data_IF_148399811777
#
_entry.id   IF_148399811777
#
_cell.length_a   1.000
_cell.length_b   1.000
_cell.length_c   1.000
_cell.angle_alpha   90.00
_cell.angle_beta   90.00
_cell.angle_gamma   90.00
#
_symmetry.space_group_name_H-M   'P 1'
#
loop_
_entity.id
_entity.type
_entity.pdbx_description
1 polymer ?
#
# COMPACT_ATOMS: atom_id res chain seq x y z
N UNK A 1 25.86 0.87 -0.68
CA UNK A 1 24.40 -0.09 -0.86
C UNK A 1 24.13 1.27 -1.74
N UNK A 2 23.95 1.46 -3.09
CA UNK A 2 23.46 2.37 -3.58
C UNK A 2 22.10 1.91 -4.60
N UNK A 3 21.37 1.29 -4.15
CA UNK A 3 20.25 1.09 -4.75
C UNK A 3 18.86 1.11 -4.72
N UNK A 4 18.76 1.47 -3.87
CA UNK A 4 17.48 2.15 -3.34
C UNK A 4 17.16 3.48 -3.74
N UNK A 5 18.24 4.31 -4.27
CA UNK A 5 17.49 5.42 -5.00
C UNK A 5 16.41 5.47 -5.97
N UNK A 6 16.29 4.23 -6.81
CA UNK A 6 15.48 3.81 -7.85
C UNK A 6 14.53 3.27 -8.29
N UNK A 7 14.65 2.35 -7.06
CA UNK A 7 13.36 1.12 -7.10
C UNK A 7 11.97 1.51 -6.53
N UNK A 8 11.10 1.43 -7.51
CA UNK A 8 9.73 1.86 -7.15
C UNK A 8 8.81 0.03 -7.04
N UNK A 9 8.62 -0.12 -5.54
CA UNK A 9 7.86 -0.93 -5.14
C UNK A 9 6.85 -1.66 -6.43
N UNK A 10 6.61 -2.75 -6.42
CA UNK A 10 5.47 -3.29 -7.91
C UNK A 10 4.55 -2.62 -7.70
N UNK A 11 3.69 -3.24 -6.34
CA UNK A 11 2.74 -3.15 -5.60
C UNK A 11 2.39 -1.53 -5.58
N UNK A 12 3.30 -0.34 -5.49
CA UNK A 12 3.11 1.51 -5.23
C UNK A 12 2.82 1.74 -6.75
N UNK A 13 3.34 1.02 -7.72
CA UNK A 13 3.11 1.73 -8.84
C UNK A 13 1.79 1.10 -8.80
N UNK A 14 1.34 -0.02 -8.75
CA UNK A 14 -0.05 -0.14 -9.37
C UNK A 14 -0.94 0.45 -8.42
N UNK A 15 -0.73 0.61 -7.17
CA UNK A 15 -1.77 1.29 -6.06
C UNK A 15 -1.77 2.57 -6.69
N UNK A 16 -0.97 3.77 -7.26
CA UNK A 16 -0.52 4.96 -7.67
C UNK A 16 -1.64 4.98 -9.05
N UNK A 17 -1.50 4.11 -10.23
CA UNK A 17 -1.75 4.07 -11.76
C UNK A 17 -3.21 3.54 -11.63
N UNK A 18 -3.36 2.07 -11.01
CA UNK A 18 -4.97 2.00 -11.42
C UNK A 18 -5.80 1.92 -10.09
N UNK A 19 -5.39 1.45 -8.90
CA UNK A 19 -6.41 1.25 -7.81
C UNK A 19 -6.79 2.38 -7.04
N UNK A 20 -6.32 3.53 -7.26
CA UNK A 20 -6.60 5.06 -6.66
C UNK A 20 -7.48 5.71 -7.67
N UNK A 21 -7.45 5.25 -9.08
CA UNK A 21 -8.15 5.72 -10.27
C UNK A 21 -9.50 5.09 -9.88
N UNK A 22 -9.83 3.93 -9.78
CA UNK A 22 -10.93 2.60 -9.98
C UNK A 22 -11.55 3.19 -8.29
N UNK A 23 -11.02 2.91 -7.19
CA UNK A 23 -11.54 3.35 -6.32
C UNK A 23 -12.45 5.29 -5.83
N UNK A 24 -11.62 6.30 -6.96
CA UNK A 24 -12.38 7.50 -6.70
C UNK A 24 -13.50 7.37 -7.68
N UNK A 25 -13.87 6.86 -8.58
CA UNK A 25 -14.68 6.70 -9.35
C UNK A 25 -16.02 5.51 -8.83
N UNK A 26 -15.57 4.13 -8.30
CA UNK A 26 -16.14 3.60 -7.46
C UNK A 26 -17.01 4.44 -6.32
N UNK A 27 -16.36 5.02 -5.39
CA UNK A 27 -17.20 5.48 -4.26
C UNK A 27 -16.99 7.18 -3.99
N UNK A 28 -16.72 7.40 -5.21
CA UNK A 28 -16.95 9.53 -5.58
C UNK A 28 -16.52 10.17 -4.59
N UNK A 29 -14.86 9.88 -4.40
CA UNK A 29 -14.14 10.42 -2.99
C UNK A 29 -14.57 12.05 -3.85
N UNK A 30 -14.63 13.36 -2.84
CA UNK A 30 -14.29 14.47 -3.77
C UNK A 30 -13.06 15.01 -3.43
N UNK A 31 -12.19 14.42 -2.96
CA UNK A 31 -10.82 14.89 -2.60
C UNK A 31 -10.02 14.16 -2.69
N UNK A 32 -8.73 13.16 -3.26
CA UNK A 32 -7.88 12.78 -3.37
C UNK A 32 -6.94 12.32 -2.07
N UNK A 33 -7.11 13.35 -0.89
CA UNK A 33 -6.51 12.97 0.00
C UNK A 33 -7.07 11.68 1.06
N UNK A 34 -8.72 12.05 0.70
CA UNK A 34 -9.64 10.71 1.06
C UNK A 34 -9.16 9.76 0.28
N UNK A 35 -8.45 9.33 -0.55
CA UNK A 35 -8.63 7.85 -0.95
C UNK A 35 -7.41 7.08 0.19
N UNK A 36 -7.87 6.05 0.85
CA UNK A 36 -7.76 4.81 1.76
C UNK A 36 -5.92 4.98 1.39
N UNK A 37 -5.17 4.57 2.03
CA UNK A 37 -4.18 4.08 2.03
C UNK A 37 -3.68 3.36 3.24
N UNK A 38 -2.46 2.40 2.34
CA UNK A 38 -1.93 1.17 3.62
C UNK A 38 -1.09 1.68 4.18
N UNK A 39 -1.09 1.87 5.56
CA UNK A 39 0.01 2.54 6.47
C UNK A 39 1.08 1.77 7.26
N UNK A 40 0.31 0.57 7.82
CA UNK A 40 1.37 -0.59 7.87
C UNK A 40 1.34 -2.07 8.02
N UNK A 41 1.75 -2.67 7.62
CA UNK A 41 1.39 -4.10 7.58
C UNK A 41 2.58 -4.50 8.81
N UNK A 42 1.49 -5.06 10.24
CA UNK A 42 2.45 -5.94 11.11
C UNK A 42 2.05 -7.33 11.12
N UNK A 43 3.14 -7.93 11.47
CA UNK A 43 3.63 -9.58 10.75
C UNK A 43 3.83 -9.83 12.70
N UNK A 44 2.16 -10.53 13.07
CA UNK A 44 2.93 -11.23 14.57
C UNK A 44 2.73 -12.47 14.06
N UNK A 45 3.58 -13.35 14.92
CA UNK A 45 3.89 -14.49 15.38
C UNK A 45 3.68 -15.22 16.40
N UNK A 46 2.72 -15.28 17.16
CA UNK A 46 2.86 -16.03 18.55
C UNK A 46 3.33 -17.49 18.34
N UNK A 47 4.13 -17.04 19.19
CA UNK A 47 5.17 -18.67 19.50
C UNK A 47 4.98 -19.23 20.52
N UNK A 48 4.01 -19.38 21.15
CA UNK A 48 3.48 -20.13 22.04
C UNK A 48 4.23 -21.16 22.94
N UNK A 49 4.76 -21.86 22.36
CA UNK A 49 4.99 -22.96 22.33
C UNK A 49 6.23 -23.64 21.47
N UNK A 50 7.01 -23.07 21.30
CA UNK A 50 8.31 -23.99 20.09
C UNK A 50 9.30 -24.51 20.84
N UNK A 51 8.67 -25.41 20.88
CA UNK A 51 9.51 -26.64 21.19
C UNK A 51 9.74 -27.77 20.08
#
# INVERSE_FOLDING_TARGET
MLDAATYTPRLRAVYKDSIRAAMKEEFGYKNDMMIPKLDKIVLNMGIGEAV
#
